data_IF_664700451202
#
_entry.id   IF_664700451202
#
_cell.length_a   1.000
_cell.length_b   1.000
_cell.length_c   1.000
_cell.angle_alpha   90.00
_cell.angle_beta   90.00
_cell.angle_gamma   90.00
#
_symmetry.space_group_name_H-M   'P 1'
#
loop_
_entity.id
_entity.type
_entity.pdbx_description
1 polymer ?
#
# COMPACT_ATOMS: atom_id res chain seq x y z
N UNK A 1 -3.80 -7.21 21.16
CA UNK A 1 -3.55 -6.85 19.88
C UNK A 1 -4.71 -7.92 19.42
N UNK A 2 -4.86 -8.16 18.33
CA UNK A 2 -6.25 -9.09 18.62
C UNK A 2 -6.03 -9.85 17.11
N UNK A 3 -4.80 -10.88 16.64
CA UNK A 3 -4.06 -10.99 15.58
C UNK A 3 -5.50 -11.82 14.92
N UNK A 4 -6.65 -12.54 15.71
CA UNK A 4 -7.40 -13.14 14.61
C UNK A 4 -8.24 -12.30 14.36
N UNK A 5 -8.57 -10.76 14.68
CA UNK A 5 -9.48 -9.67 13.94
C UNK A 5 -8.17 -9.26 12.92
N UNK A 6 -7.35 -9.71 12.87
CA UNK A 6 -6.44 -8.97 11.70
C UNK A 6 -6.84 -9.75 10.21
N UNK A 7 -6.71 -11.14 10.70
CA UNK A 7 -6.90 -12.65 10.17
C UNK A 7 -8.17 -12.29 9.09
N UNK A 8 -8.86 -12.26 10.50
CA UNK A 8 -10.04 -12.32 9.98
C UNK A 8 -10.45 -11.23 8.85
N UNK A 9 -9.65 -10.09 8.93
CA UNK A 9 -10.38 -8.68 8.21
C UNK A 9 -9.35 -9.00 6.63
N UNK A 10 -8.06 -9.39 6.72
CA UNK A 10 -7.19 -9.87 5.61
C UNK A 10 -7.74 -10.84 4.53
N UNK A 11 -8.63 -12.09 5.74
CA UNK A 11 -9.30 -12.51 4.95
C UNK A 11 -11.05 -12.26 4.67
N UNK A 12 -11.44 -11.47 5.01
CA UNK A 12 -13.06 -10.51 4.56
C UNK A 12 -12.57 -9.89 3.41
N UNK A 13 -11.38 -9.06 3.54
CA UNK A 13 -11.49 -7.77 2.42
C UNK A 13 -10.84 -8.81 1.18
N UNK A 14 -10.12 -9.43 0.97
CA UNK A 14 -9.69 -10.32 -0.04
C UNK A 14 -10.64 -11.30 -0.63
N UNK A 15 -11.60 -12.01 -0.09
CA UNK A 15 -12.28 -13.02 -0.78
C UNK A 15 -13.78 -12.91 -0.51
N UNK A 16 -14.49 -11.74 0.32
CA UNK A 16 -15.64 -10.94 0.34
C UNK A 16 -15.76 -9.06 0.23
N UNK A 17 -14.93 -9.16 -0.53
CA UNK A 17 -14.81 -7.62 -0.55
C UNK A 17 -16.12 -6.79 -0.08
N UNK A 18 -17.07 -6.81 -1.06
CA UNK A 18 -18.55 -6.04 -1.11
C UNK A 18 -19.00 -6.41 0.47
N UNK A 19 -18.95 -7.46 1.16
CA UNK A 19 -19.58 -7.83 2.36
C UNK A 19 -18.52 -7.25 3.46
N UNK A 20 -17.24 -7.24 2.95
CA UNK A 20 -16.82 -6.36 3.90
C UNK A 20 -16.31 -4.59 4.19
N UNK A 21 -16.78 -4.59 2.74
CA UNK A 21 -16.56 -2.90 2.88
C UNK A 21 -17.88 -2.15 3.13
N UNK A 22 -18.89 -3.04 2.92
CA UNK A 22 -20.15 -2.44 3.72
C UNK A 22 -19.88 -2.62 5.75
N UNK A 23 -19.20 -3.55 5.98
CA UNK A 23 -19.13 -3.83 7.31
C UNK A 23 -17.73 -2.51 7.93
N UNK A 24 -16.77 -2.72 6.77
CA UNK A 24 -15.90 -1.35 7.47
C UNK A 24 -16.51 -0.04 7.28
N UNK A 25 -17.75 0.41 6.24
CA UNK A 25 -18.38 1.96 6.42
C UNK A 25 -19.16 1.77 7.62
N UNK A 26 -19.34 1.28 8.30
CA UNK A 26 -20.54 1.19 9.58
C UNK A 26 -19.81 1.23 11.18
N UNK A 27 -18.33 0.63 11.01
CA UNK A 27 -17.65 0.15 11.90
C UNK A 27 -16.98 1.79 11.98
N UNK A 28 -17.12 2.21 14.04
CA UNK A 28 -16.70 3.21 14.43
C UNK A 28 -15.20 2.70 14.63
N UNK A 29 -14.35 3.55 13.98
CA UNK A 29 -12.66 3.43 14.13
C UNK A 29 -11.87 5.01 14.14
N UNK A 30 -10.92 5.17 15.17
CA UNK A 30 -9.46 5.60 15.03
C UNK A 30 -8.70 5.74 13.43
N UNK A 31 -8.27 6.80 12.94
CA UNK A 31 -7.18 6.46 12.35
C UNK A 31 -5.93 6.01 13.17
N UNK A 32 -5.74 6.51 14.78
CA UNK A 32 -4.72 5.95 15.79
C UNK A 32 -5.01 4.38 15.67
N UNK A 33 -5.94 3.87 15.91
CA UNK A 33 -6.51 2.18 15.59
C UNK A 33 -6.17 1.54 14.71
N UNK A 34 -6.31 2.12 13.27
CA UNK A 34 -6.08 1.86 12.15
C UNK A 34 -4.24 1.18 11.78
N UNK A 35 -3.60 2.35 12.33
CA UNK A 35 -2.47 2.04 12.37
C UNK A 35 -2.03 1.18 13.22
N UNK A 36 -2.02 1.57 14.56
CA UNK A 36 -1.56 0.75 15.34
C UNK A 36 -2.17 -0.75 15.80
N UNK A 37 -3.21 -1.29 14.92
CA UNK A 37 -4.05 -2.43 14.98
C UNK A 37 -3.77 -2.95 13.67
N UNK A 38 -4.00 -2.66 12.74
CA UNK A 38 -3.24 -2.82 11.35
C UNK A 38 -2.46 -2.28 10.66
N UNK A 39 -2.40 -1.38 10.27
CA UNK A 39 -0.99 -0.23 9.61
C UNK A 39 0.38 -0.52 9.55
N UNK A 40 0.75 -0.77 10.32
CA UNK A 40 2.00 -0.85 11.28
C UNK A 40 2.21 -2.56 11.06
N UNK A 41 1.66 -3.14 11.48
CA UNK A 41 1.87 -4.54 10.99
C UNK A 41 2.04 -5.09 9.43
N UNK A 42 1.14 -5.53 8.89
CA UNK A 42 0.74 -5.36 7.36
C UNK A 42 1.71 -4.63 6.39
N UNK A 43 2.14 -3.33 6.64
CA UNK A 43 2.95 -2.66 6.03
C UNK A 43 4.37 -3.15 6.00
N UNK A 44 5.09 -3.99 7.38
CA UNK A 44 5.94 -4.12 7.80
C UNK A 44 6.45 -5.59 6.64
N UNK A 45 5.31 -6.26 6.53
CA UNK A 45 5.57 -7.78 5.58
C UNK A 45 6.12 -7.29 4.25
N UNK A 46 5.78 -6.47 2.93
CA UNK A 46 6.67 -6.55 2.23
C UNK A 46 8.15 -5.47 2.29
N UNK A 47 8.60 -4.71 3.29
CA UNK A 47 9.89 -4.39 3.89
C UNK A 47 10.91 -5.45 4.43
N UNK A 48 9.99 -6.26 4.97
CA UNK A 48 11.01 -7.32 6.13
C UNK A 48 11.16 -8.33 4.52
N UNK A 49 10.20 -9.14 4.10
CA UNK A 49 10.26 -9.71 2.86
C UNK A 49 11.18 -9.22 1.54
N UNK A 50 11.57 -7.72 1.24
CA UNK A 50 12.19 -7.25 0.63
C UNK A 50 13.83 -7.24 1.05
N UNK A 51 13.88 -7.05 2.02
CA UNK A 51 15.38 -6.92 3.34
C UNK A 51 15.34 -8.45 2.68
N UNK A 52 14.79 -9.61 3.07
CA UNK A 52 15.19 -11.29 3.61
C UNK A 52 15.58 -11.19 1.92
N UNK A 53 14.70 -10.73 0.88
CA UNK A 53 15.35 -11.22 -0.19
C UNK A 53 16.58 -10.19 -1.07
N UNK A 54 16.81 -9.33 -0.59
CA UNK A 54 18.13 -8.66 -1.06
C UNK A 54 19.03 -9.28 -0.59
N UNK A 55 19.20 -9.60 0.78
CA UNK A 55 20.49 -10.34 1.53
C UNK A 55 20.59 -11.67 1.48
N UNK A 56 19.52 -12.92 0.76
CA UNK A 56 19.38 -14.11 0.78
C UNK A 56 19.62 -14.38 -0.56
N UNK A 57 18.92 -13.80 -1.51
CA UNK A 57 18.99 -14.14 -3.60
C UNK A 57 19.99 -12.65 -4.12
N UNK A 58 19.63 -11.75 -3.55
CA UNK A 58 20.14 -10.37 -3.80
C UNK A 58 19.45 -9.82 -5.32
N UNK A 59 19.89 -8.91 -6.06
CA UNK A 59 19.07 -8.32 -7.16
C UNK A 59 20.06 -8.87 -8.53
N UNK A 60 19.03 -9.43 -9.13
CA UNK A 60 19.23 -9.39 -10.69
C UNK A 60 18.99 -8.45 -11.61
N UNK A 61 20.48 -7.87 -12.51
CA UNK A 61 20.30 -6.80 -13.13
C UNK A 61 20.92 -7.20 -14.54
N UNK A 62 20.41 -7.30 -15.68
CA UNK A 62 20.99 -7.81 -16.91
C UNK A 62 21.50 -9.15 -16.33
N UNK A 63 21.09 -9.62 -15.79
CA UNK A 63 21.01 -11.78 -15.60
C UNK A 63 22.42 -11.70 -14.75
N UNK A 64 22.76 -10.01 -13.98
CA UNK A 64 24.15 -10.50 -12.99
C UNK A 64 23.21 -10.40 -12.02
N UNK A 65 23.74 -11.33 -10.88
CA UNK A 65 23.18 -11.04 -9.44
C UNK A 65 24.39 -10.31 -8.80
N UNK A 66 23.30 -8.87 -8.48
CA UNK A 66 24.25 -8.07 -7.47
C UNK A 66 23.83 -8.30 -5.79
N UNK A 67 25.07 -8.74 -5.35
CA UNK A 67 24.59 -8.79 -3.59
C UNK A 67 24.53 -7.39 -3.00
N UNK A 68 23.26 -6.56 -2.40
CA UNK A 68 23.34 -5.67 -1.71
C UNK A 68 23.98 -5.79 -0.31
N UNK A 69 24.96 -4.78 0.04
CA UNK A 69 25.82 -4.44 1.17
C UNK A 69 24.29 -4.63 2.04
N UNK A 70 24.73 -5.16 3.40
CA UNK A 70 23.28 -5.29 4.68
C UNK A 70 22.56 -4.04 5.25
N UNK A 71 24.16 -3.00 5.25
CA UNK A 71 23.74 -1.70 5.74
C UNK A 71 22.66 -0.83 4.27
N UNK A 72 22.68 -1.15 3.43
CA UNK A 72 22.11 -0.60 2.03
C UNK A 72 20.77 -1.10 2.05
N UNK A 73 21.01 -2.48 2.11
CA UNK A 73 19.00 -3.33 2.37
C UNK A 73 18.35 -2.83 3.22
N UNK A 74 19.20 -2.63 4.78
CA UNK A 74 18.40 -2.25 5.56
C UNK A 74 17.93 -0.70 5.77
N UNK A 75 19.12 0.06 5.20
CA UNK A 75 18.15 1.54 4.46
C UNK A 75 17.29 1.37 3.67
N UNK A 76 17.11 0.71 2.56
CA UNK A 76 16.26 0.43 1.75
C UNK A 76 14.82 0.02 2.35
N UNK A 77 14.52 -1.23 3.11
CA UNK A 77 13.87 -1.41 3.78
C UNK A 77 13.28 -0.46 5.00
N UNK A 78 13.41 0.10 5.59
CA UNK A 78 13.24 1.21 6.79
C UNK A 78 12.68 2.17 5.49
N UNK A 79 13.58 2.48 4.56
CA UNK A 79 12.66 3.77 3.63
C UNK A 79 11.36 3.53 3.25
N UNK A 80 11.44 2.27 2.55
CA UNK A 80 10.11 1.34 1.80
C UNK A 80 9.26 1.36 3.34
N UNK A 81 9.43 1.11 4.33
CA UNK A 81 8.23 1.46 5.42
C UNK A 81 7.89 2.52 5.65
N UNK A 82 8.70 3.52 5.94
CA UNK A 82 8.52 5.01 6.49
C UNK A 82 7.79 5.26 5.39
N UNK A 83 8.05 5.33 3.93
CA UNK A 83 7.50 6.25 2.81
C UNK A 83 6.19 5.47 2.29
N UNK A 84 5.74 3.71 2.43
CA UNK A 84 4.66 3.09 2.58
C UNK A 84 3.74 3.49 3.53
N UNK A 85 4.16 4.47 4.84
CA UNK A 85 2.99 4.50 5.90
C UNK A 85 3.05 6.40 5.48
N UNK A 86 3.82 7.23 4.83
CA UNK A 86 3.83 8.00 4.58
C UNK A 86 2.57 8.25 3.22
N UNK A 87 2.74 7.40 2.03
CA UNK A 87 1.86 7.26 1.08
C UNK A 87 0.76 7.07 1.17
N UNK A 88 0.04 6.08 2.41
CA UNK A 88 -0.95 5.92 2.58
C UNK A 88 -1.94 7.33 3.56
N UNK A 89 -1.05 7.96 3.99
CA UNK A 89 -1.60 9.15 4.42
C UNK A 89 -1.58 10.22 3.55
N UNK A 90 -1.32 10.59 2.71
CA UNK A 90 -1.11 11.33 1.28
C UNK A 90 -2.23 10.57 0.39
N UNK A 91 -2.27 9.08 0.50
CA UNK A 91 -3.28 8.68 -0.50
C UNK A 91 -4.87 9.02 0.05
N UNK A 92 -5.29 8.89 1.68
CA UNK A 92 -5.81 9.09 2.06
C UNK A 92 -6.49 10.71 2.05
N UNK A 93 -5.71 11.56 1.89
CA UNK A 93 -5.73 12.87 2.48
C UNK A 93 -6.28 13.48 0.85
N UNK A 94 -5.76 12.99 -0.01
CA UNK A 94 -6.22 12.95 -1.64
C UNK A 94 -7.81 12.64 -2.23
N UNK A 95 -7.83 11.22 -1.14
CA UNK A 95 -9.36 11.02 -1.42
C UNK A 95 -10.28 11.50 -0.93
N UNK A 96 -9.42 12.60 0.52
CA UNK A 96 -10.76 13.12 1.30
C UNK A 96 -10.74 14.87 0.67
N UNK A 97 -9.53 15.23 -0.02
CA UNK A 97 -9.99 16.38 -0.57
C UNK A 97 -10.87 16.38 -1.89
N UNK A 98 -10.40 15.32 -2.86
CA UNK A 98 -11.53 15.10 -3.87
C UNK A 98 -12.86 15.09 -3.84
N UNK A 99 -13.34 14.51 -2.95
CA UNK A 99 -14.16 14.41 -2.34
C UNK A 99 -15.71 14.83 -2.84
N UNK A 100 -15.42 16.03 -2.45
CA UNK A 100 -16.92 16.91 -2.76
C UNK A 100 -16.93 17.25 -3.99
N UNK A 101 -15.82 17.36 -5.07
CA UNK A 101 -15.73 17.49 -6.81
C UNK A 101 -16.56 16.17 -7.66
N UNK A 102 -16.77 15.16 -6.70
CA UNK A 102 -17.10 13.86 -6.72
C UNK A 102 -18.21 13.51 -6.26
N UNK A 103 -19.18 14.79 -5.59
CA UNK A 103 -20.37 14.74 -4.78
C UNK A 103 -20.33 13.61 -3.58
N UNK A 104 -19.22 13.48 -3.12
CA UNK A 104 -18.85 12.54 -1.75
C UNK A 104 -18.73 14.08 -0.49
N UNK A 105 -18.65 13.75 0.68
CA UNK A 105 -18.18 14.32 1.65
C UNK A 105 -17.01 14.34 2.51
N UNK A 106 -16.46 15.14 2.72
CA UNK A 106 -15.17 15.23 3.70
C UNK A 106 -15.64 14.63 4.91
N UNK A 107 -14.31 13.21 4.66
CA UNK A 107 -14.41 12.53 6.40
C UNK A 107 -13.18 11.84 5.99
N UNK A 108 -11.87 12.45 6.48
CA UNK A 108 -10.50 12.04 6.90
C UNK A 108 -10.74 9.99 6.93
N UNK A 109 -11.53 10.05 8.15
CA UNK A 109 -11.64 9.06 8.38
C UNK A 109 -12.22 7.56 7.65
N UNK A 110 -13.20 7.88 6.83
CA UNK A 110 -13.41 7.38 5.58
C UNK A 110 -12.78 7.03 4.65
N UNK A 111 -12.35 8.62 4.36
CA UNK A 111 -10.65 8.01 3.33
C UNK A 111 -9.66 7.35 3.74
N UNK A 112 -9.52 7.46 4.86
CA UNK A 112 -8.41 6.35 5.27
C UNK A 112 -8.98 5.05 5.43
N UNK A 113 -10.03 4.82 5.63
CA UNK A 113 -10.45 3.31 5.84
C UNK A 113 -10.30 2.84 3.91
N UNK A 114 -10.87 3.46 3.32
CA UNK A 114 -10.54 3.35 1.95
C UNK A 114 -8.98 3.03 1.35
N UNK A 115 -8.10 4.08 2.51
CA UNK A 115 -6.97 3.99 1.71
C UNK A 115 -6.11 2.28 2.37
N UNK A 116 -6.64 2.19 3.61
CA UNK A 116 -5.98 1.22 4.31
C UNK A 116 -6.20 -0.33 3.82
N UNK A 117 -7.11 -0.68 4.07
CA UNK A 117 -8.26 -1.62 3.93
C UNK A 117 -7.91 -1.96 1.74
N UNK A 118 -7.91 -0.89 1.13
CA UNK A 118 -7.71 -1.53 -0.07
C UNK A 118 -6.65 -1.66 -0.18
N UNK A 119 -4.92 -1.33 0.44
CA UNK A 119 -3.62 -1.90 0.69
C UNK A 119 -3.63 -3.06 0.78
N UNK A 120 -4.20 -3.84 1.16
CA UNK A 120 -4.54 -5.48 1.95
C UNK A 120 -3.78 -6.10 1.25
N UNK A 121 -4.39 -6.38 0.46
CA UNK A 121 -3.75 -7.21 -0.84
C UNK A 121 -2.53 -7.10 -0.92
N UNK A 122 -1.94 -6.18 -1.45
CA UNK A 122 -0.84 -5.42 -1.77
C UNK A 122 0.44 -6.06 -0.73
N UNK A 123 -0.12 -5.73 0.43
CA UNK A 123 1.12 -5.92 1.58
C UNK A 123 0.86 -7.50 1.97
N UNK A 124 -0.28 -8.09 2.16
CA UNK A 124 0.08 -9.39 2.19
C UNK A 124 0.78 -10.15 1.04
N UNK A 125 0.32 -9.83 -0.08
CA UNK A 125 1.33 -10.26 -0.81
C UNK A 125 2.78 -10.14 -1.58
N UNK A 126 2.95 -8.79 -0.68
CA UNK A 126 4.26 -8.17 -0.03
C UNK A 126 5.69 -9.54 0.61
N UNK A 127 4.97 -10.60 1.01
CA UNK A 127 5.66 -11.74 1.91
C UNK A 127 6.49 -12.22 -0.03
N UNK A 128 6.00 -12.47 -1.01
CA UNK A 128 6.36 -12.34 -2.47
C UNK A 128 7.37 -11.97 -2.82
N UNK A 129 7.99 -10.82 -2.19
CA UNK A 129 9.74 -10.25 -2.34
C UNK A 129 10.86 -10.61 -1.60
N UNK A 130 10.45 -11.86 -0.98
CA UNK A 130 11.69 -13.13 -0.81
C UNK A 130 12.38 -13.73 -1.87
N UNK A 131 11.55 -13.90 -2.48
CA UNK A 131 11.97 -14.44 -3.97
C UNK A 131 11.60 -13.12 -5.22
N UNK A 132 12.50 -12.61 -5.87
CA UNK A 132 12.47 -11.52 -6.51
C UNK A 132 11.25 -12.30 -8.16
N UNK A 133 12.09 -13.73 -8.71
CA UNK A 133 10.92 -14.51 -9.37
C UNK A 133 9.70 -14.03 -9.58
N UNK A 134 8.81 -13.84 -7.67
CA UNK A 134 7.69 -13.72 -7.65
C UNK A 134 7.28 -12.73 -7.31
N UNK A 135 7.78 -11.81 -7.57
CA UNK A 135 7.36 -10.25 -7.42
C UNK A 135 6.33 -9.63 -8.60
N UNK A 136 6.21 -10.80 -9.83
CA UNK A 136 4.52 -11.33 -10.32
C UNK A 136 3.41 -10.59 -9.47
N UNK A 137 3.57 -11.75 -9.07
CA UNK A 137 2.42 -12.01 -7.72
C UNK A 137 2.16 -10.94 -7.12
N UNK A 138 3.50 -10.29 -6.11
CA UNK A 138 3.19 -9.25 -6.01
C UNK A 138 1.99 -7.80 -7.04
N UNK A 139 2.84 -8.16 -8.19
CA UNK A 139 2.19 -6.75 -8.70
C UNK A 139 0.67 -7.44 -9.43
N UNK A 140 0.33 -8.60 -9.47
CA UNK A 140 -1.23 -9.08 -9.42
C UNK A 140 -2.06 -8.60 -8.62
N UNK A 141 -1.25 -8.67 -7.10
CA UNK A 141 -2.14 -8.37 -5.71
C UNK A 141 -2.17 -7.26 -5.78
N UNK A 142 -1.33 -6.26 -6.28
CA UNK A 142 -1.59 -4.89 -6.62
C UNK A 142 -2.38 -4.49 -7.76
N UNK A 143 -2.75 -5.41 -8.61
CA UNK A 143 -4.01 -4.71 -9.45
C UNK A 143 -4.93 -5.04 -8.79
N UNK A 144 -5.45 -6.22 -8.09
CA UNK A 144 -6.11 -6.31 -6.83
C UNK A 144 -6.80 -5.20 -6.13
N UNK A 145 -5.76 -4.78 -5.71
CA UNK A 145 -5.87 -3.44 -4.42
C UNK A 145 -6.31 -2.11 -5.40
N UNK A 146 -6.12 -2.12 -6.62
CA UNK A 146 -6.94 -1.28 -7.11
C UNK A 146 -8.29 -1.60 -6.94
N UNK A 147 -8.92 -2.25 -7.65
CA UNK A 147 -9.87 -3.06 -7.26
C UNK A 147 -10.91 -2.71 -6.64
N UNK A 148 -10.09 -3.84 -5.11
CA UNK A 148 -10.29 -3.30 -3.33
C UNK A 148 -10.75 -1.60 -3.12
N UNK A 149 -9.51 -0.52 -4.05
CA UNK A 149 -9.97 0.52 -3.98
C UNK A 149 -11.22 1.62 -4.64
N UNK A 150 -11.50 0.82 -5.81
CA UNK A 150 -12.97 0.89 -6.60
C UNK A 150 -14.21 1.18 -5.67
N UNK A 151 -13.48 -0.04 -5.13
CA UNK A 151 -15.13 -0.72 -4.47
C UNK A 151 -15.27 -0.06 -3.01
N UNK A 152 -14.19 0.47 -2.39
CA UNK A 152 -14.13 0.93 -1.15
C UNK A 152 -14.52 3.13 -1.15
N UNK A 153 -14.31 3.02 -2.59
CA UNK A 153 -15.03 4.71 -3.16
C UNK A 153 -16.01 4.49 -2.98
N UNK A 154 -16.37 3.27 -3.82
CA UNK A 154 -18.03 3.77 -3.92
C UNK A 154 -18.84 3.22 -2.70
N UNK A 155 -18.80 2.33 -2.46
CA UNK A 155 -19.33 2.61 -0.89
C UNK A 155 -19.28 2.93 -0.29
N UNK A 156 -17.61 3.48 0.65
CA UNK A 156 -17.55 4.07 1.92
C UNK A 156 -17.43 5.61 1.34
N UNK A 157 -17.00 5.81 0.45
CA UNK A 157 -16.99 7.64 0.10
C UNK A 157 -18.37 7.97 -0.81
N UNK A 158 -19.32 6.76 -0.70
CA UNK A 158 -20.65 6.82 -1.51
C UNK A 158 -20.56 8.32 -2.67
N UNK A 159 -19.90 8.38 -3.79
CA UNK A 159 -19.60 9.39 -4.67
C UNK A 159 -21.22 9.20 -5.49
N UNK A 160 -21.54 10.36 -5.84
CA UNK A 160 -22.61 10.15 -7.10
C UNK A 160 -22.17 9.23 -8.51
N UNK A 161 -23.70 8.64 -8.34
CA UNK A 161 -23.40 7.36 -9.50
C UNK A 161 -22.23 7.69 -10.26
N UNK A 162 -22.98 8.82 -11.16
CA UNK A 162 -21.86 9.02 -12.95
C UNK A 162 -20.64 9.56 -12.22
N UNK A 163 -19.90 9.58 -10.78
CA UNK A 163 -18.69 10.36 -10.69
C UNK A 163 -17.81 9.07 -10.10
N UNK A 164 -18.00 8.08 -9.43
CA UNK A 164 -17.39 7.16 -9.19
C UNK A 164 -16.17 6.77 -9.94
N UNK A 165 -16.31 5.95 -10.86
CA UNK A 165 -15.10 6.06 -11.77
C UNK A 165 -14.23 6.95 -12.02
N UNK A 166 -14.50 8.13 -12.56
CA UNK A 166 -13.79 9.31 -12.53
C UNK A 166 -13.30 9.63 -10.94
N UNK A 167 -13.86 9.98 -9.93
CA UNK A 167 -13.36 9.50 -8.58
C UNK A 167 -11.80 8.92 -8.85
N UNK A 168 -12.15 7.25 -9.03
CA UNK A 168 -11.28 6.37 -8.78
C UNK A 168 -9.98 6.69 -9.87
N UNK A 169 -10.24 7.29 -10.59
CA UNK A 169 -9.58 7.26 -12.18
C UNK A 169 -8.27 8.35 -11.66
N UNK A 170 -9.10 9.24 -11.16
CA UNK A 170 -7.88 10.68 -10.73
C UNK A 170 -6.96 10.53 -9.23
N UNK A 171 -7.73 9.60 -8.52
CA UNK A 171 -7.41 9.37 -7.55
C UNK A 171 -5.86 7.91 -7.50
N UNK A 172 -6.11 7.32 -9.05
CA UNK A 172 -5.02 6.35 -9.53
C UNK A 172 -4.11 6.92 -9.64
N UNK A 173 -4.14 7.78 -10.45
CA UNK A 173 -3.26 8.95 -11.43
C UNK A 173 -2.54 9.63 -10.29
N UNK A 174 -2.94 10.18 -9.31
CA UNK A 174 -2.06 10.84 -8.32
C UNK A 174 -1.29 9.63 -7.27
N UNK A 175 -1.75 8.28 -7.33
CA UNK A 175 -1.06 7.20 -6.63
C UNK A 175 -0.11 6.46 -7.21
N UNK A 176 -0.42 6.90 -8.79
CA UNK A 176 0.98 6.58 -9.37
C UNK A 176 2.54 7.47 -9.55
N UNK A 177 1.71 9.04 -9.59
CA UNK A 177 2.46 9.52 -9.45
C UNK A 177 3.74 9.60 -8.15
N UNK A 178 3.17 9.37 -7.14
CA UNK A 178 3.21 9.49 -5.74
C UNK A 178 4.44 8.23 -5.33
N UNK A 179 3.70 6.94 -6.20
CA UNK A 179 4.60 5.76 -5.94
C UNK A 179 6.00 6.23 -6.47
N UNK A 180 5.75 6.49 -8.08
CA UNK A 180 7.27 7.19 -8.90
C UNK A 180 8.14 8.04 -7.70
N UNK A 181 7.42 8.90 -7.59
CA UNK A 181 8.52 9.94 -6.45
C UNK A 181 9.03 9.13 -5.49
N UNK A 182 8.03 8.58 -4.49
CA UNK A 182 8.63 7.66 -3.35
C UNK A 182 9.67 6.93 -4.20
N UNK A 183 9.59 5.79 -5.19
CA UNK A 183 10.67 5.33 -5.97
C UNK A 183 11.76 5.36 -5.94
N UNK A 184 11.75 6.82 -6.30
CA UNK A 184 13.16 7.61 -6.65
C UNK A 184 13.84 7.80 -5.46
N UNK A 185 12.90 8.52 -4.56
CA UNK A 185 13.48 8.51 -3.25
C UNK A 185 14.56 7.84 -2.66
N UNK A 186 13.63 6.56 -2.77
CA UNK A 186 14.24 6.08 -1.62
C UNK A 186 15.36 5.01 -2.49
N UNK A 187 15.36 4.58 -4.06
CA UNK A 187 16.05 4.95 -4.63
C UNK A 187 17.75 5.36 -4.64
N UNK A 188 17.37 6.85 -4.66
CA UNK A 188 18.81 7.74 -4.42
C UNK A 188 18.97 7.88 -3.02
N UNK A 189 18.28 7.53 -1.79
CA UNK A 189 18.71 7.11 -0.46
C UNK A 189 19.22 5.76 -0.16
N UNK A 190 19.20 5.10 -0.65
CA UNK A 190 19.63 3.76 -0.58
C UNK A 190 20.84 3.27 -1.07
N UNK A 191 20.83 3.57 -2.62
CA UNK A 191 21.69 3.37 -3.72
C UNK A 191 22.69 4.57 -4.14
N UNK A 192 22.17 5.84 -3.77
CA UNK A 192 22.99 6.85 -4.43
C UNK A 192 24.22 7.11 -3.73
N UNK A 193 24.66 7.00 -2.95
CA UNK A 193 26.02 7.10 -1.71
C UNK A 193 26.93 6.06 -2.72
N UNK A 194 26.40 5.37 -3.34
CA UNK A 194 27.44 3.74 -3.92
C UNK A 194 28.47 4.47 -5.16
N UNK A 195 27.33 5.54 -5.90
CA UNK A 195 27.94 6.09 -7.08
C UNK A 195 29.18 7.17 -7.05
N UNK A 196 28.74 8.19 -5.96
CA UNK A 196 30.26 8.94 -5.60
C UNK A 196 31.41 8.21 -4.71
N UNK A 197 32.01 7.20 -4.81
CA UNK A 197 33.25 6.03 -4.85
C UNK A 197 33.38 5.40 -5.91
N UNK A 198 32.76 5.79 -7.36
CA UNK A 198 33.78 5.16 -8.42
C UNK A 198 33.91 5.85 -9.29
#
# INVERSE_FOLDING_TARGET
MDFNAIIKRVIGIITKPNQEWETIKTESSTIADMFTKYVLILAAIPAIAGLIGNLLIGRSVMGFTIRIPFSNALIWAIMMYVMTLVALYVTAFIIDILAPSFGSQKDLVSSMKVAVYASTASWVAGIFYIIPALAILALIAGLYGLYLMFLGIKIVKSPSQDKAVGYFVVVIIVQIILYFLIGFIVSAVAFGRGAAFM
#
